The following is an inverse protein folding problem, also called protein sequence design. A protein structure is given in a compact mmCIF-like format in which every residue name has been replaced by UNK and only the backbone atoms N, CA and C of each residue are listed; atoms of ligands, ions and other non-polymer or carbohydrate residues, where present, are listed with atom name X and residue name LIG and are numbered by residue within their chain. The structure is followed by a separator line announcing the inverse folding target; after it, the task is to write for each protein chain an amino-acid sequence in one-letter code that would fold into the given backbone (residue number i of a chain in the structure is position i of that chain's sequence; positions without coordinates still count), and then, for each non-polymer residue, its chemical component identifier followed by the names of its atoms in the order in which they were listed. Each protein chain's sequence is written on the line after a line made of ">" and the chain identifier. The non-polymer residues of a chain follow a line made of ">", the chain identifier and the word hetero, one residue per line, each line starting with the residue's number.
data_IF_857230367796
#
_entry.id   IF_857230367796
#
_cell.length_a   1.000
_cell.length_b   1.000
_cell.length_c   1.000
_cell.angle_alpha   90.00
_cell.angle_beta   90.00
_cell.angle_gamma   90.00
#
_symmetry.space_group_name_H-M   'P 1'
#
loop_
_entity.id
_entity.type
_entity.pdbx_description
1 polymer ?
#
# COMPACT_ATOMS: atom_id res chain seq x y z
N UNK A 1 -10.06 27.97 -35.51
CA UNK A 1 -9.77 26.25 -35.12
C UNK A 1 -9.13 26.13 -34.05
N UNK A 2 -10.09 25.68 -33.15
CA UNK A 2 -9.71 25.13 -31.27
C UNK A 2 -9.48 23.94 -31.57
N UNK A 3 -8.18 23.50 -31.26
CA UNK A 3 -7.79 22.15 -30.92
C UNK A 3 -8.00 21.59 -29.76
N UNK A 4 -9.36 21.32 -29.44
CA UNK A 4 -9.48 20.82 -27.96
C UNK A 4 -9.15 19.59 -28.11
N UNK A 5 -7.41 19.60 -27.13
CA UNK A 5 -6.41 18.24 -26.84
C UNK A 5 -7.28 17.92 -25.76
N UNK A 6 -8.28 16.73 -25.62
CA UNK A 6 -8.83 16.13 -24.73
C UNK A 6 -7.55 15.07 -24.30
N UNK A 7 -6.51 15.48 -23.91
CA UNK A 7 -5.85 14.66 -23.01
C UNK A 7 -6.38 13.93 -22.08
N UNK A 8 -7.13 12.59 -22.78
CA UNK A 8 -7.57 11.46 -22.03
C UNK A 8 -6.33 10.73 -21.39
N UNK A 9 -6.60 11.40 -19.49
CA UNK A 9 -5.87 10.79 -18.77
C UNK A 9 -5.91 9.59 -18.22
N UNK A 10 -5.18 8.51 -19.48
CA UNK A 10 -5.24 7.01 -19.14
C UNK A 10 -4.94 6.61 -17.45
N UNK A 11 -5.52 6.63 -16.81
CA UNK A 11 -4.57 5.96 -15.46
C UNK A 11 -3.68 4.80 -16.17
N UNK A 12 -2.00 4.91 -16.04
CA UNK A 12 -1.48 3.78 -16.28
C UNK A 12 -1.07 3.79 -14.83
N UNK A 13 -2.07 2.21 -14.66
CA UNK A 13 -1.86 1.57 -13.18
C UNK A 13 -0.22 1.49 -13.02
N UNK A 14 0.67 2.15 -12.24
CA UNK A 14 1.91 2.16 -12.34
C UNK A 14 2.42 0.61 -11.44
N UNK A 15 2.50 -0.42 -11.80
CA UNK A 15 2.29 -1.85 -11.72
C UNK A 15 3.62 -1.91 -10.64
N UNK A 16 4.91 -1.53 -10.91
CA UNK A 16 6.13 -0.88 -9.99
C UNK A 16 5.68 -0.61 -8.39
N UNK A 17 5.05 0.22 -8.73
CA UNK A 17 4.36 0.39 -7.36
C UNK A 17 3.72 0.19 -6.60
N UNK A 18 2.52 -0.95 -7.25
CA UNK A 18 1.70 -2.04 -6.76
C UNK A 18 3.06 -2.78 -6.23
N UNK A 19 3.44 -3.16 -6.78
CA UNK A 19 4.46 -4.53 -6.23
C UNK A 19 5.53 -4.06 -5.12
N UNK A 20 5.87 -2.33 -4.71
CA UNK A 20 6.90 -1.93 -3.84
C UNK A 20 5.79 -2.19 -2.59
N UNK A 21 4.67 -1.28 -2.68
CA UNK A 21 3.15 -1.48 -1.62
C UNK A 21 3.16 -2.93 -1.01
N UNK A 22 2.78 -3.91 -1.90
CA UNK A 22 2.72 -5.17 -1.58
C UNK A 22 3.96 -6.06 -0.80
N UNK A 23 5.07 -5.62 -1.42
CA UNK A 23 6.30 -6.09 -0.08
C UNK A 23 6.46 -5.83 1.19
N UNK A 24 5.96 -4.14 1.03
CA UNK A 24 6.10 -3.38 2.29
C UNK A 24 5.02 -4.13 3.45
N UNK A 25 4.09 -4.32 2.64
CA UNK A 25 2.78 -4.63 3.85
C UNK A 25 3.21 -6.21 3.94
N UNK A 26 3.63 -6.80 2.98
CA UNK A 26 4.01 -8.49 3.61
C UNK A 26 5.19 -8.73 4.57
N UNK A 27 6.24 -7.30 3.83
CA UNK A 27 7.20 -7.04 5.17
C UNK A 27 7.07 -7.27 6.56
N UNK A 28 5.94 -5.30 6.60
CA UNK A 28 5.36 -5.13 7.82
C UNK A 28 4.19 -6.23 8.75
N UNK A 29 3.93 -7.48 8.17
CA UNK A 29 3.46 -8.11 8.76
C UNK A 29 4.34 -9.53 9.38
N UNK A 30 5.26 -9.70 8.57
CA UNK A 30 6.50 -10.75 9.31
C UNK A 30 6.31 -9.71 10.35
N UNK A 31 7.54 -8.60 10.39
CA UNK A 31 8.02 -8.00 11.57
C UNK A 31 6.77 -7.93 12.83
N UNK A 32 5.18 -7.48 12.67
CA UNK A 32 4.23 -7.98 13.38
C UNK A 32 3.78 -8.52 14.36
N UNK A 33 4.14 -10.34 13.42
CA UNK A 33 4.40 -11.51 14.07
C UNK A 33 5.22 -12.00 14.91
N UNK A 34 6.62 -11.44 14.54
CA UNK A 34 7.80 -12.01 15.26
C UNK A 34 8.14 -10.73 16.27
N UNK A 35 8.06 -9.30 15.88
CA UNK A 35 8.42 -8.58 17.02
C UNK A 35 7.32 -7.31 17.59
N UNK A 36 6.37 -7.69 17.15
CA UNK A 36 4.93 -7.01 17.91
C UNK A 36 4.48 -5.66 16.77
N UNK A 37 3.23 -5.72 16.92
CA UNK A 37 2.37 -4.46 16.23
C UNK A 37 3.38 -2.96 15.41
N UNK A 38 3.28 -2.94 16.71
CA UNK A 38 4.61 -1.46 16.64
C UNK A 38 5.33 -1.47 15.56
N UNK A 39 6.33 -2.47 15.65
CA UNK A 39 7.49 -2.58 14.62
C UNK A 39 6.96 -2.64 13.14
N UNK A 40 6.17 -3.51 13.16
CA UNK A 40 5.29 -3.79 11.86
C UNK A 40 4.72 -2.77 11.59
N UNK A 41 4.18 -1.82 12.41
CA UNK A 41 3.57 -0.43 11.49
C UNK A 41 4.80 0.77 11.01
N UNK A 42 6.18 0.69 12.07
CA UNK A 42 7.34 1.51 11.80
C UNK A 42 7.89 0.98 9.90
N UNK A 43 8.11 -0.20 10.08
CA UNK A 43 8.43 -0.74 9.15
C UNK A 43 8.03 0.09 7.54
N UNK A 44 6.21 -0.63 7.45
CA UNK A 44 5.17 -0.21 6.38
C UNK A 44 5.68 1.40 6.43
N UNK A 45 5.65 2.12 7.51
CA UNK A 45 5.93 3.62 7.37
C UNK A 45 6.81 4.32 6.71
N UNK A 46 7.93 3.22 6.89
CA UNK A 46 9.23 3.75 6.52
C UNK A 46 9.82 3.40 4.91
N UNK A 47 8.59 2.26 4.58
CA UNK A 47 8.45 2.31 3.05
C UNK A 47 7.44 2.81 2.18
N UNK A 48 6.93 3.93 3.25
CA UNK A 48 6.19 4.47 2.47
C UNK A 48 4.29 4.28 2.50
N UNK A 49 3.92 3.22 2.76
CA UNK A 49 2.92 2.61 3.17
C UNK A 49 2.26 3.86 4.26
N UNK A 50 0.74 4.14 3.28
CA UNK A 50 -0.13 4.97 4.41
C UNK A 50 -0.32 4.53 6.05
N UNK A 51 -0.64 4.96 6.95
CA UNK A 51 -1.07 4.85 8.24
C UNK A 51 -2.41 3.78 8.61
N UNK A 52 -3.15 4.07 7.31
CA UNK A 52 -4.91 3.65 7.26
C UNK A 52 -4.49 2.28 6.63
N UNK A 53 -3.52 2.12 5.63
CA UNK A 53 -3.36 0.84 5.25
C UNK A 53 -2.76 -0.24 6.49
N UNK A 54 -1.75 0.29 6.94
CA UNK A 54 -0.90 -0.10 8.17
C UNK A 54 -1.92 -0.54 9.09
N UNK A 55 -2.76 0.04 10.27
CA UNK A 55 -3.68 -0.24 11.00
C UNK A 55 -4.63 -0.88 10.54
N UNK A 56 -5.14 -0.67 9.37
CA UNK A 56 -6.11 -2.06 8.35
C UNK A 56 -5.34 -3.20 8.67
N UNK A 57 -4.72 -3.38 7.79
CA UNK A 57 -4.27 -4.77 7.68
C UNK A 57 -3.50 -5.45 9.01
N UNK A 58 -2.85 -4.63 9.97
CA UNK A 58 -2.71 -5.17 10.99
C UNK A 58 -3.33 -5.62 12.20
N UNK A 59 -4.13 -5.28 11.96
CA UNK A 59 -5.40 -4.57 13.36
C UNK A 59 -6.50 -5.88 13.74
N UNK A 60 -7.11 -6.34 11.82
CA UNK A 60 -7.56 -7.39 12.08
C UNK A 60 -8.07 -8.13 10.54
N UNK A 61 -7.76 -9.94 10.44
CA UNK A 61 -7.22 -9.99 9.20
C UNK A 61 -8.94 -9.92 8.57
N UNK A 62 -9.97 -9.92 9.12
CA UNK A 62 -11.46 -9.56 8.03
C UNK A 62 -11.52 -8.00 7.56
N UNK A 63 -10.79 -6.90 8.36
CA UNK A 63 -10.56 -6.08 7.38
C UNK A 63 -10.25 -5.79 6.72
N UNK A 64 -9.11 -6.44 5.97
CA UNK A 64 -8.19 -6.60 4.53
C UNK A 64 -8.51 -6.19 3.67
N UNK A 65 -7.90 -5.64 2.79
CA UNK A 65 -9.02 -5.47 1.37
C UNK A 65 -7.22 -5.89 0.72
N UNK A 66 -7.79 -6.18 -0.59
CA UNK A 66 -7.29 -6.82 -1.64
C UNK A 66 -6.35 -5.41 -2.42
N UNK A 67 -7.21 -4.25 -1.99
CA UNK A 67 -6.44 -3.09 -2.67
C UNK A 67 -5.25 -2.41 -1.34
N UNK A 68 -5.16 -2.81 -0.35
CA UNK A 68 -4.08 -2.78 0.43
C UNK A 68 -2.60 -3.49 0.08
N UNK A 69 -2.63 -3.83 -0.79
CA UNK A 69 -1.62 -4.56 -1.17
C UNK A 69 -0.95 -3.47 -2.49
N UNK A 70 -1.95 -2.64 -3.10
CA UNK A 70 -1.33 -2.07 -4.36
C UNK A 70 -1.38 -0.32 -3.72
#
# INVERSE_FOLDING_TARGET
>A
MNADSDIVRTHVVDERSDMETELAVNRGLAVALLDGVREGVKIMQDEGVPIEICSRVLKNKANRRASDWK
#
